data_IF_365421499536
#
_entry.id   IF_365421499536
#
_cell.length_a   1.000
_cell.length_b   1.000
_cell.length_c   1.000
_cell.angle_alpha   90.00
_cell.angle_beta   90.00
_cell.angle_gamma   90.00
#
_symmetry.space_group_name_H-M   'P 1'
#
loop_
_entity.id
_entity.type
_entity.pdbx_description
1 polymer ?
#
# COMPACT_ATOMS: atom_id res chain seq x y z
N UNK A 1 11.16 -31.65 18.03
CA UNK A 1 9.64 -30.90 18.54
C UNK A 1 9.70 -29.67 17.64
N UNK A 2 8.57 -29.80 17.32
CA UNK A 2 8.16 -28.76 16.78
C UNK A 2 8.00 -27.23 17.74
N UNK A 3 8.55 -26.25 17.82
CA UNK A 3 8.22 -25.08 18.36
C UNK A 3 7.14 -24.39 18.09
N UNK A 4 6.40 -24.30 18.72
CA UNK A 4 5.01 -23.26 18.88
C UNK A 4 5.38 -22.20 18.74
N UNK A 5 4.31 -21.96 16.84
CA UNK A 5 5.00 -20.49 16.67
C UNK A 5 4.17 -19.55 16.89
N UNK A 6 4.42 -18.68 17.50
CA UNK A 6 4.14 -17.49 18.27
C UNK A 6 3.52 -16.41 17.35
N UNK A 7 2.23 -16.47 16.87
CA UNK A 7 1.09 -15.99 15.98
C UNK A 7 1.45 -14.34 15.89
N UNK A 8 1.72 -14.14 17.18
CA UNK A 8 2.07 -12.42 17.44
C UNK A 8 3.50 -11.95 17.22
N UNK A 9 4.45 -13.26 16.86
CA UNK A 9 5.86 -12.76 16.70
C UNK A 9 6.27 -11.38 15.58
N UNK A 10 6.80 -10.25 16.07
CA UNK A 10 7.22 -9.33 15.87
C UNK A 10 8.00 -9.43 14.07
N UNK A 11 7.79 -9.24 12.75
CA UNK A 11 7.86 -9.52 11.36
C UNK A 11 8.30 -7.94 11.33
N UNK A 12 9.95 -7.89 10.64
CA UNK A 12 10.50 -6.66 9.99
C UNK A 12 10.26 -7.37 8.42
N UNK A 13 9.55 -6.35 7.51
CA UNK A 13 9.55 -6.29 6.23
C UNK A 13 11.09 -5.51 5.53
N UNK A 14 11.58 -6.63 5.21
CA UNK A 14 13.20 -5.82 4.31
C UNK A 14 12.68 -5.30 3.32
N UNK A 15 13.61 -4.93 2.38
CA UNK A 15 13.76 -4.54 0.85
C UNK A 15 15.04 -5.75 0.27
N UNK A 16 14.64 -6.62 -0.60
CA UNK A 16 15.48 -6.80 -1.42
C UNK A 16 15.60 -6.15 -2.65
N UNK A 17 16.76 -5.52 -2.93
CA UNK A 17 16.74 -4.25 -3.74
C UNK A 17 16.72 -4.94 -5.20
N UNK A 18 17.57 -6.41 -5.75
CA UNK A 18 17.88 -6.65 -6.96
C UNK A 18 17.65 -8.18 -6.88
N UNK A 19 17.60 -8.88 -8.08
CA UNK A 19 17.40 -10.56 -8.17
C UNK A 19 18.91 -11.05 -7.10
N UNK A 20 20.01 -10.62 -7.37
CA UNK A 20 20.95 -10.65 -6.94
C UNK A 20 21.07 -10.92 -5.08
N UNK A 21 20.18 -10.17 -4.60
CA UNK A 21 20.10 -10.38 -3.31
C UNK A 21 19.02 -10.88 -2.95
N UNK A 22 18.38 -11.57 -3.63
CA UNK A 22 17.66 -12.89 -3.26
C UNK A 22 18.62 -14.13 -3.42
N UNK A 23 19.33 -14.86 -4.33
CA UNK A 23 20.02 -15.70 -4.82
C UNK A 23 21.33 -15.40 -3.13
N UNK A 24 21.99 -14.31 -2.82
CA UNK A 24 22.21 -14.29 -1.90
C UNK A 24 22.05 -14.67 -0.81
N UNK A 25 20.62 -14.42 -0.06
CA UNK A 25 19.79 -14.67 0.88
C UNK A 25 19.76 -16.04 0.45
N UNK A 26 19.21 -16.93 -0.86
CA UNK A 26 18.94 -18.15 -0.84
C UNK A 26 20.78 -18.73 -0.10
N UNK A 27 21.44 -18.75 -0.75
CA UNK A 27 22.75 -19.31 -1.10
C UNK A 27 23.16 -19.19 0.78
N UNK A 28 23.70 -17.80 1.21
CA UNK A 28 24.20 -17.61 2.24
C UNK A 28 23.47 -17.58 3.69
N UNK A 29 22.63 -17.74 3.16
CA UNK A 29 21.42 -17.37 4.95
C UNK A 29 21.32 -16.31 5.57
N UNK A 30 21.24 -15.04 4.89
CA UNK A 30 21.73 -13.98 5.81
C UNK A 30 21.20 -12.41 4.76
N UNK A 31 20.60 -11.83 5.98
CA UNK A 31 20.18 -10.34 5.24
C UNK A 31 20.70 -9.06 5.57
N UNK A 32 21.10 -8.16 5.17
CA UNK A 32 21.73 -6.78 5.40
C UNK A 32 21.00 -5.51 5.73
N UNK A 33 21.21 -5.05 6.61
CA UNK A 33 20.57 -3.74 6.80
C UNK A 33 21.76 -2.73 6.87
N UNK A 34 21.82 -1.94 6.09
CA UNK A 34 22.84 -0.30 6.54
C UNK A 34 22.56 0.02 8.05
N UNK A 35 23.47 0.54 9.37
CA UNK A 35 23.04 0.61 10.44
C UNK A 35 22.66 1.77 10.88
N UNK A 36 22.86 2.89 10.12
CA UNK A 36 22.59 4.46 10.29
C UNK A 36 20.79 4.54 10.01
N UNK A 37 20.65 3.03 9.18
CA UNK A 37 18.66 2.70 8.74
C UNK A 37 18.28 1.57 9.18
N UNK A 38 18.82 0.70 10.61
CA UNK A 38 18.29 0.00 10.85
C UNK A 38 17.05 0.25 12.29
N UNK A 39 16.17 -0.45 12.10
CA UNK A 39 15.27 -0.38 12.79
C UNK A 39 15.56 -1.16 13.85
N UNK A 40 14.82 -0.22 15.39
CA UNK A 40 15.46 -0.27 17.02
C UNK A 40 14.71 -1.26 18.10
N UNK A 41 13.16 -1.88 17.27
CA UNK A 41 12.66 -2.49 17.63
C UNK A 41 12.89 -3.88 16.96
N UNK A 42 12.40 -5.20 18.31
CA UNK A 42 12.87 -6.26 17.92
C UNK A 42 11.88 -7.12 17.55
N UNK A 43 12.94 -7.67 16.39
CA UNK A 43 11.80 -8.42 15.81
C UNK A 43 12.74 -10.17 15.28
N UNK A 44 11.56 -11.32 15.05
CA UNK A 44 11.72 -12.44 15.63
C UNK A 44 12.15 -12.90 14.00
N UNK A 45 11.41 -12.27 12.87
CA UNK A 45 11.41 -13.13 11.87
C UNK A 45 11.45 -11.88 10.56
N UNK A 46 12.05 -12.22 9.14
CA UNK A 46 12.18 -11.10 8.15
C UNK A 46 11.25 -11.39 7.39
N UNK A 47 11.07 -10.31 6.55
CA UNK A 47 10.02 -10.67 5.54
C UNK A 47 10.67 -9.85 4.31
N UNK A 48 10.53 -10.52 3.12
CA UNK A 48 11.25 -10.01 2.21
C UNK A 48 10.40 -9.27 0.90
N UNK A 49 10.54 -8.04 0.99
CA UNK A 49 9.70 -7.40 -0.48
C UNK A 49 10.81 -7.53 -1.76
N UNK A 50 9.95 -7.52 -2.90
CA UNK A 50 10.73 -7.58 -4.03
C UNK A 50 10.04 -6.65 -4.92
N UNK A 51 11.16 -5.41 -5.11
CA UNK A 51 10.42 -4.44 -5.99
C UNK A 51 10.29 -4.60 -7.25
N UNK A 52 9.79 -3.77 -8.54
CA UNK A 52 9.97 -4.01 -10.07
C UNK A 52 11.36 -4.33 -10.61
N UNK A 53 12.10 -4.42 -9.79
CA UNK A 53 13.55 -4.80 -10.31
C UNK A 53 13.44 -6.69 -10.80
N UNK A 54 12.23 -7.01 -10.24
CA UNK A 54 11.97 -8.39 -10.02
C UNK A 54 11.13 -8.85 -11.35
N UNK A 55 10.85 -7.79 -12.12
CA UNK A 55 10.26 -8.57 -13.51
C UNK A 55 8.68 -8.71 -13.15
N UNK A 56 8.34 -9.82 -13.31
CA UNK A 56 6.37 -9.83 -13.27
C UNK A 56 6.61 -11.10 -12.25
N UNK A 57 7.93 -11.14 -11.60
CA UNK A 57 8.05 -11.89 -9.97
C UNK A 57 7.79 -11.04 -9.14
N UNK A 58 8.16 -9.40 -9.51
CA UNK A 58 8.61 -8.46 -8.46
C UNK A 58 7.03 -8.03 -7.59
N UNK A 59 7.05 -6.83 -7.10
CA UNK A 59 6.33 -6.09 -6.42
C UNK A 59 5.21 -7.05 -5.60
N UNK A 60 5.76 -7.55 -5.05
CA UNK A 60 5.16 -8.41 -3.83
C UNK A 60 6.27 -8.89 -2.54
N UNK A 61 6.13 -9.74 -1.56
CA UNK A 61 6.61 -10.32 -0.60
C UNK A 61 5.64 -11.56 -1.00
N UNK A 62 7.12 -12.50 -1.22
CA UNK A 62 6.96 -13.97 -1.22
C UNK A 62 8.19 -15.24 -0.13
N UNK A 63 8.95 -14.63 0.04
CA UNK A 63 9.65 -15.10 1.09
C UNK A 63 9.98 -14.61 2.56
N UNK A 64 10.08 -15.83 3.33
CA UNK A 64 10.12 -15.30 4.58
C UNK A 64 11.18 -16.10 5.79
N UNK A 65 11.64 -15.66 6.79
CA UNK A 65 12.49 -16.49 7.55
C UNK A 65 12.75 -15.35 8.89
N UNK A 66 12.85 -17.12 9.96
CA UNK A 66 13.21 -16.57 11.00
C UNK A 66 14.52 -16.32 11.42
N UNK A 67 14.66 -15.03 12.22
CA UNK A 67 15.85 -14.41 12.52
C UNK A 67 16.53 -15.41 13.81
N UNK A 68 17.99 -15.85 13.29
CA UNK A 68 18.72 -16.71 14.28
C UNK A 68 19.75 -15.79 14.87
N UNK A 69 19.93 -15.12 14.24
CA UNK A 69 21.29 -13.99 14.65
C UNK A 69 21.41 -12.27 13.94
N UNK A 70 22.20 -11.52 14.71
CA UNK A 70 22.57 -10.56 14.57
C UNK A 70 23.99 -10.53 14.84
N UNK A 71 25.00 -9.78 13.51
CA UNK A 71 26.04 -9.10 14.00
C UNK A 71 26.52 -7.87 13.09
N UNK A 72 26.83 -7.34 13.44
CA UNK A 72 27.73 -5.73 13.10
C UNK A 72 29.17 -5.95 11.76
N UNK A 73 28.81 -5.84 10.89
CA UNK A 73 30.24 -5.62 9.82
C UNK A 73 30.33 -4.45 8.88
N UNK A 74 31.66 -4.74 8.00
CA UNK A 74 31.37 -3.42 7.11
C UNK A 74 30.99 -3.97 6.02
N UNK A 75 30.29 -3.24 5.11
CA UNK A 75 30.21 -3.27 3.67
C UNK A 75 30.76 -4.78 2.70
N UNK A 76 32.17 -4.20 2.89
CA UNK A 76 33.26 -4.97 2.40
C UNK A 76 33.67 -6.56 2.45
N UNK A 77 33.49 -6.40 3.99
CA UNK A 77 33.08 -7.90 4.59
C UNK A 77 32.07 -8.53 3.74
N UNK A 78 30.73 -7.97 4.20
CA UNK A 78 29.28 -8.45 3.17
C UNK A 78 29.25 -8.77 1.69
N UNK A 79 30.27 -8.28 1.04
CA UNK A 79 29.98 -8.14 -0.60
C UNK A 79 31.08 -7.96 -0.79
N UNK A 80 32.24 -8.93 -0.85
CA UNK A 80 33.94 -8.78 -0.90
C UNK A 80 34.02 -8.43 -2.57
N UNK A 81 33.24 -8.78 -3.87
CA UNK A 81 32.41 -8.49 -5.13
C UNK A 81 32.92 -7.04 -4.90
N UNK A 82 32.27 -6.26 -3.95
CA UNK A 82 32.05 -4.81 -4.34
C UNK A 82 32.84 -3.85 -3.34
N UNK A 83 34.60 -4.09 -3.81
CA UNK A 83 35.57 -3.45 -2.73
C UNK A 83 35.18 -1.89 -2.91
N UNK A 84 35.28 -1.60 -3.95
CA UNK A 84 35.14 -0.55 -4.68
C UNK A 84 33.79 0.68 -4.93
N UNK A 85 33.08 0.18 -3.54
CA UNK A 85 31.77 0.46 -3.68
C UNK A 85 31.95 1.98 -2.81
N UNK A 86 31.60 3.00 -2.97
CA UNK A 86 31.37 4.09 -2.43
C UNK A 86 30.96 3.99 -0.98
N UNK A 87 30.30 3.13 -0.21
CA UNK A 87 29.99 2.48 0.83
C UNK A 87 30.76 1.69 1.30
N UNK A 88 31.44 0.96 0.93
CA UNK A 88 32.60 0.12 1.03
C UNK A 88 32.82 -0.43 2.59
N UNK A 89 33.30 0.97 3.46
CA UNK A 89 33.32 1.23 4.54
C UNK A 89 32.50 1.60 5.51
N UNK A 90 31.02 1.52 4.97
CA UNK A 90 30.00 1.80 5.85
C UNK A 90 29.87 0.43 6.84
N UNK A 91 29.29 0.75 8.32
CA UNK A 91 28.82 -0.33 8.76
C UNK A 91 27.22 -1.18 8.52
N UNK A 92 26.80 -2.14 8.44
CA UNK A 92 25.52 -2.59 8.27
C UNK A 92 25.51 -4.15 9.22
N UNK A 93 23.97 -4.40 9.69
CA UNK A 93 24.12 -5.34 10.44
C UNK A 93 24.02 -6.98 9.27
N UNK A 94 24.57 -7.92 9.69
CA UNK A 94 24.54 -8.80 9.03
C UNK A 94 23.55 -9.87 10.05
N UNK A 95 22.20 -10.09 9.59
CA UNK A 95 21.16 -10.57 10.19
C UNK A 95 21.15 -11.50 9.53
N UNK A 96 21.51 -13.30 10.20
CA UNK A 96 21.21 -14.66 9.67
C UNK A 96 20.40 -14.98 10.22
N UNK A 97 19.78 -15.83 9.20
CA UNK A 97 18.73 -16.03 8.88
C UNK A 97 18.47 -17.53 9.00
N UNK A 98 16.68 -18.08 9.29
CA UNK A 98 16.89 -20.10 9.26
C UNK A 98 16.46 -20.11 7.65
N UNK A 99 15.73 -21.45 7.98
CA UNK A 99 15.19 -21.75 6.45
C UNK A 99 14.17 -20.54 5.82
N UNK A 100 14.55 -20.36 4.82
CA UNK A 100 14.28 -19.31 4.10
C UNK A 100 12.26 -20.25 3.43
N UNK A 101 11.27 -19.42 4.09
CA UNK A 101 9.93 -20.55 3.85
C UNK A 101 9.21 -19.22 2.45
N UNK A 102 8.67 -19.84 1.72
CA UNK A 102 7.50 -19.24 1.01
C UNK A 102 6.14 -19.16 1.25
N UNK A 103 5.69 -17.88 1.32
CA UNK A 103 4.06 -17.62 1.54
C UNK A 103 3.63 -18.34 0.76
N UNK A 104 1.84 -19.23 0.93
CA UNK A 104 1.07 -19.66 0.28
C UNK A 104 0.51 -18.85 -1.05
N UNK A 105 0.17 -17.63 -0.37
CA UNK A 105 0.26 -16.65 -1.43
C UNK A 105 1.11 -16.24 -1.42
N UNK A 106 1.57 -14.84 -2.22
CA UNK A 106 2.50 -13.48 -2.56
C UNK A 106 1.75 -12.29 -1.73
N UNK A 107 2.08 -11.25 -0.62
CA UNK A 107 1.80 -10.23 -0.64
C UNK A 107 1.57 -9.03 -1.88
N UNK A 108 1.12 -8.68 -2.66
CA UNK A 108 1.03 -7.68 -3.95
C UNK A 108 0.94 -6.82 -3.27
N UNK A 109 1.80 -5.43 -3.66
CA UNK A 109 1.62 -4.24 -3.71
C UNK A 109 0.52 -3.66 -4.79
N UNK A 110 -0.28 -4.01 -4.51
CA UNK A 110 -1.45 -3.57 -6.04
C UNK A 110 -1.66 -2.26 -6.30
N UNK A 111 -1.53 -1.18 -5.35
CA UNK A 111 -1.82 0.07 -5.63
C UNK A 111 0.12 0.31 -4.98
N UNK A 112 0.85 0.85 -6.02
CA UNK A 112 1.99 1.13 -6.27
C UNK A 112 2.45 1.86 -4.76
N UNK A 113 2.94 1.38 -3.47
CA UNK A 113 3.35 2.04 -2.31
C UNK A 113 5.21 2.10 -2.31
N UNK A 114 5.53 3.52 -2.22
CA UNK A 114 7.12 2.72 -1.62
C UNK A 114 7.30 2.27 -0.39
N UNK A 115 8.09 0.77 -0.16
CA UNK A 115 7.86 0.24 0.64
C UNK A 115 9.42 0.28 0.98
N UNK A 116 9.30 0.63 2.36
CA UNK A 116 10.48 0.93 3.18
C UNK A 116 10.45 -0.31 4.46
N UNK A 117 11.39 0.09 5.26
CA UNK A 117 11.09 -1.01 6.42
C UNK A 117 10.16 -0.78 7.24
N UNK A 118 9.46 -1.70 7.73
CA UNK A 118 7.55 -1.73 8.42
C UNK A 118 7.48 -2.96 9.15
N UNK A 119 6.71 -2.97 10.20
CA UNK A 119 6.27 -3.81 11.11
C UNK A 119 5.16 -4.28 10.68
N UNK A 120 5.24 -6.15 11.12
CA UNK A 120 3.95 -6.40 10.87
C UNK A 120 3.65 -7.78 12.28
N UNK A 121 2.94 -9.07 12.00
CA UNK A 121 3.34 -9.83 12.91
C UNK A 121 2.67 -10.89 11.83
N UNK A 122 3.55 -12.72 12.16
CA UNK A 122 3.59 -12.84 11.48
C UNK A 122 2.15 -14.13 10.95
N UNK A 123 1.01 -13.53 12.19
CA UNK A 123 -0.42 -14.43 11.57
C UNK A 123 -0.50 -13.16 10.14
N UNK A 124 -0.17 -11.98 10.57
CA UNK A 124 -0.77 -11.00 9.27
C UNK A 124 0.53 -11.33 7.84
N UNK A 125 1.30 -11.41 8.13
CA UNK A 125 2.06 -11.53 7.16
C UNK A 125 1.32 -13.33 6.35
N UNK A 126 1.19 -14.11 7.20
CA UNK A 126 0.90 -15.78 6.77
C UNK A 126 -0.71 -15.12 6.11
N UNK A 127 -1.39 -14.36 6.42
CA UNK A 127 -3.08 -14.22 5.65
C UNK A 127 -2.73 -12.99 4.73
N UNK A 128 -2.55 -12.30 4.70
CA UNK A 128 -2.86 -10.54 3.88
C UNK A 128 -2.23 -11.04 2.79
N UNK A 129 -3.20 -10.79 1.20
CA UNK A 129 -3.38 -10.72 0.37
C UNK A 129 -2.48 -9.61 -0.45
N UNK A 130 -2.50 -8.05 0.27
CA UNK A 130 -1.71 -7.02 -0.32
C UNK A 130 -0.95 -6.27 0.78
N UNK A 131 -0.56 -4.87 0.53
CA UNK A 131 0.17 -4.13 1.40
C UNK A 131 -0.70 -3.61 2.21
N UNK A 132 -1.97 -3.37 2.11
CA UNK A 132 -2.67 -2.43 2.89
C UNK A 132 -3.44 -3.30 4.02
N UNK A 133 -3.71 -5.06 3.92
CA UNK A 133 -4.18 -5.50 4.60
C UNK A 133 -2.85 -6.08 5.93
N UNK A 134 -1.59 -5.98 5.14
CA UNK A 134 -0.58 -6.78 5.77
C UNK A 134 -0.17 -5.29 7.01
N UNK A 135 -0.24 -4.02 6.56
CA UNK A 135 -0.18 -2.98 7.61
C UNK A 135 -1.49 -2.44 8.09
N UNK A 136 -2.93 -2.58 8.22
CA UNK A 136 -4.05 -2.35 8.73
C UNK A 136 -3.82 -0.87 8.02
N UNK A 137 -3.57 -0.01 7.11
CA UNK A 137 -4.00 0.78 6.48
C UNK A 137 -5.44 0.82 5.82
N UNK A 138 -6.03 1.48 6.84
CA UNK A 138 -7.42 1.15 5.82
C UNK A 138 -8.68 2.39 4.55
N UNK A 139 -8.30 1.63 3.76
CA UNK A 139 -8.71 2.30 2.32
C UNK A 139 -9.31 3.80 2.60
N UNK A 140 -8.82 4.53 1.69
CA UNK A 140 -9.35 5.74 1.38
C UNK A 140 -10.82 5.73 1.44
N UNK A 141 -11.49 4.65 0.79
CA UNK A 141 -12.83 4.83 0.23
C UNK A 141 -13.83 4.69 1.63
N UNK A 142 -13.06 3.82 2.35
CA UNK A 142 -13.73 3.88 4.37
C UNK A 142 -13.28 4.92 4.65
N UNK A 143 -12.46 5.33 4.91
CA UNK A 143 -12.19 6.74 5.52
C UNK A 143 -13.47 7.87 5.26
N UNK A 144 -13.52 7.85 4.24
CA UNK A 144 -14.28 8.70 3.58
C UNK A 144 -15.94 8.33 3.70
N UNK A 145 -16.34 6.78 3.70
CA UNK A 145 -17.57 6.53 4.02
C UNK A 145 -17.87 7.21 5.16
N UNK A 146 -16.84 6.64 6.63
CA UNK A 146 -16.68 6.43 8.12
C UNK A 146 -17.35 8.42 8.14
N UNK A 147 -16.15 9.38 7.26
CA UNK A 147 -16.38 10.69 7.20
C UNK A 147 -18.03 11.52 6.92
N UNK A 148 -18.25 10.79 5.67
CA UNK A 148 -19.68 11.51 5.46
C UNK A 148 -20.94 10.27 6.72
N UNK A 149 -20.74 9.41 6.81
CA UNK A 149 -21.40 8.87 7.77
C UNK A 149 -21.30 9.80 8.86
N UNK A 150 -20.52 10.10 9.87
CA UNK A 150 -19.93 11.04 10.74
C UNK A 150 -21.11 12.42 10.16
N UNK A 151 -20.98 13.16 9.41
CA UNK A 151 -21.28 14.37 9.00
C UNK A 151 -22.89 14.29 8.92
N UNK A 152 -23.82 13.04 9.05
CA UNK A 152 -24.89 12.62 8.59
C UNK A 152 -25.20 13.17 7.09
N UNK A 153 -24.36 12.32 6.18
CA UNK A 153 -24.04 12.53 4.80
C UNK A 153 -24.29 11.14 4.55
N UNK A 154 -25.73 10.85 4.47
CA UNK A 154 -26.20 9.39 3.44
C UNK A 154 -25.70 9.06 1.75
N UNK A 155 -24.51 8.26 1.85
CA UNK A 155 -23.70 7.83 0.82
C UNK A 155 -24.27 6.35 0.23
N UNK A 156 -24.38 6.59 -0.89
CA UNK A 156 -24.42 4.90 -1.32
C UNK A 156 -23.21 4.45 -2.14
N UNK A 157 -22.46 3.54 -1.38
CA UNK A 157 -21.38 3.25 -2.06
C UNK A 157 -21.38 2.41 -3.60
N UNK A 158 -20.52 2.62 -3.98
CA UNK A 158 -20.24 1.60 -5.29
C UNK A 158 -21.70 1.78 -6.30
N UNK A 159 -22.03 3.00 -6.49
CA UNK A 159 -23.47 3.09 -7.26
C UNK A 159 -23.18 2.78 -8.62
N UNK A 160 -24.09 2.14 -9.41
CA UNK A 160 -23.64 2.15 -10.54
C UNK A 160 -25.23 2.97 -11.62
N UNK A 161 -24.55 3.80 -12.71
CA UNK A 161 -25.28 3.86 -13.27
C UNK A 161 -25.32 3.63 -14.44
N UNK A 162 -26.60 3.78 -15.60
CA UNK A 162 -26.78 2.84 -16.63
C UNK A 162 -27.23 4.03 -17.24
N UNK A 163 -27.24 4.97 -18.57
CA UNK A 163 -27.54 5.47 -19.71
C UNK A 163 -27.33 5.26 -20.86
N UNK A 164 -28.39 4.19 -21.71
CA UNK A 164 -28.16 4.18 -23.25
C UNK A 164 -27.00 2.98 -22.80
N UNK A 165 -26.34 2.88 -23.17
CA UNK A 165 -25.28 1.58 -23.73
C UNK A 165 -24.06 1.81 -22.93
N UNK A 166 -24.07 2.93 -22.27
CA UNK A 166 -22.76 3.39 -21.06
C UNK A 166 -22.91 2.65 -19.62
N UNK A 167 -22.17 2.46 -19.02
CA UNK A 167 -21.78 2.24 -17.88
C UNK A 167 -21.26 2.47 -16.60
N UNK A 168 -21.27 3.12 -15.38
CA UNK A 168 -20.18 3.73 -14.81
C UNK A 168 -20.45 3.18 -13.63
N UNK A 169 -19.66 3.20 -12.64
CA UNK A 169 -19.75 2.83 -11.11
C UNK A 169 -18.61 4.28 -10.87
N UNK A 170 -19.34 4.78 -9.71
CA UNK A 170 -18.94 5.85 -8.44
C UNK A 170 -18.80 5.21 -7.36
N UNK A 171 -17.35 5.65 -6.61
CA UNK A 171 -17.13 5.01 -5.67
C UNK A 171 -18.16 5.47 -4.45
N UNK A 172 -18.77 6.61 -4.32
CA UNK A 172 -19.87 7.43 -3.55
C UNK A 172 -21.18 8.10 -4.25
N UNK A 173 -22.49 8.21 -4.30
CA UNK A 173 -23.35 8.77 -4.92
C UNK A 173 -24.36 9.35 -3.75
N UNK A 174 -24.76 10.60 -3.55
CA UNK A 174 -25.50 11.42 -2.51
C UNK A 174 -26.41 11.80 -3.83
N UNK A 175 -27.74 11.57 -3.26
CA UNK A 175 -29.09 12.50 -3.55
C UNK A 175 -29.59 13.36 -2.55
N UNK A 176 -29.62 14.40 -3.64
CA UNK A 176 -29.96 15.54 -2.96
C UNK A 176 -31.00 16.39 -3.85
N UNK A 177 -32.03 17.17 -3.66
CA UNK A 177 -33.24 17.43 -3.97
C UNK A 177 -32.82 18.10 -5.13
N UNK A 178 -32.39 18.99 -6.12
CA UNK A 178 -31.76 19.47 -6.86
C UNK A 178 -30.79 18.47 -7.46
N UNK A 179 -30.71 17.46 -7.71
CA UNK A 179 -29.81 16.43 -8.33
C UNK A 179 -28.91 15.36 -7.32
N UNK A 180 -27.95 14.78 -8.36
CA UNK A 180 -27.16 14.00 -7.21
C UNK A 180 -25.60 14.67 -7.30
N UNK A 181 -24.90 13.91 -6.27
CA UNK A 181 -23.22 14.34 -6.14
C UNK A 181 -22.52 12.59 -6.40
N UNK A 182 -21.83 12.62 -7.45
CA UNK A 182 -20.79 11.28 -7.81
C UNK A 182 -19.65 11.94 -6.69
N UNK A 183 -18.95 11.34 -5.68
CA UNK A 183 -17.92 11.35 -5.29
C UNK A 183 -17.05 10.45 -5.34
N UNK A 184 -15.76 10.62 -5.89
CA UNK A 184 -15.06 10.03 -6.76
C UNK A 184 -13.59 10.10 -5.81
N UNK A 185 -13.08 9.09 -5.51
CA UNK A 185 -11.63 8.93 -4.14
C UNK A 185 -10.38 8.42 -5.23
N UNK A 186 -9.84 9.64 -5.77
CA UNK A 186 -8.51 9.36 -6.65
C UNK A 186 -7.19 8.71 -5.42
N UNK A 187 -7.26 7.63 -6.00
CA UNK A 187 -5.89 6.93 -5.84
C UNK A 187 -4.79 7.67 -6.54
N UNK A 188 -3.63 8.19 -5.67
CA UNK A 188 -2.51 8.61 -6.52
C UNK A 188 -1.98 8.23 -7.62
N UNK A 189 -1.74 6.59 -7.69
CA UNK A 189 -1.73 5.98 -8.97
C UNK A 189 -2.28 6.26 -10.16
N UNK A 190 -3.56 6.76 -10.06
CA UNK A 190 -4.32 6.99 -10.79
C UNK A 190 -4.36 7.45 -11.50
N UNK A 191 -3.61 8.72 -11.86
CA UNK A 191 -3.21 10.27 -12.52
C UNK A 191 -2.31 10.35 -13.29
N UNK A 192 -1.23 9.07 -13.14
CA UNK A 192 0.05 9.26 -13.92
C UNK A 192 0.11 8.79 -15.15
N UNK A 193 -1.20 8.36 -16.15
CA UNK A 193 -1.39 8.03 -17.19
C UNK A 193 -2.09 8.66 -18.48
N UNK A 194 -1.63 9.65 -19.64
CA UNK A 194 -2.49 10.69 -20.24
C UNK A 194 -3.55 9.52 -20.96
N UNK A 195 -4.10 8.91 -20.79
CA UNK A 195 -4.90 7.66 -21.15
C UNK A 195 -6.19 7.55 -19.68
N UNK A 196 -5.39 7.65 -18.36
CA UNK A 196 -6.59 7.79 -17.45
C UNK A 196 -7.47 9.19 -17.57
N UNK A 197 -6.69 9.84 -17.71
CA UNK A 197 -6.97 11.15 -17.73
C UNK A 197 -8.54 11.35 -18.78
N UNK A 198 -7.97 10.97 -20.08
CA UNK A 198 -9.08 11.27 -20.97
C UNK A 198 -9.97 10.31 -20.87
N UNK A 199 -10.28 9.19 -20.13
CA UNK A 199 -11.34 8.29 -19.03
C UNK A 199 -12.26 9.06 -18.58
N UNK A 200 -11.25 9.34 -17.22
CA UNK A 200 -11.95 10.36 -16.43
C UNK A 200 -12.74 11.89 -17.04
N UNK A 201 -12.05 12.32 -18.09
CA UNK A 201 -12.87 13.60 -18.38
C UNK A 201 -14.13 13.17 -19.16
N UNK A 202 -14.23 11.69 -20.00
CA UNK A 202 -15.71 11.33 -20.39
C UNK A 202 -16.20 11.15 -19.57
N UNK A 203 -16.03 10.35 -18.02
CA UNK A 203 -16.61 9.98 -17.50
C UNK A 203 -17.28 11.25 -16.91
N UNK A 204 -16.41 12.66 -16.20
CA UNK A 204 -17.14 13.94 -16.12
C UNK A 204 -18.35 14.26 -16.51
N UNK A 205 -18.11 14.41 -18.04
CA UNK A 205 -18.78 15.01 -18.97
C UNK A 205 -20.11 14.10 -18.99
N UNK A 206 -19.87 12.73 -18.96
CA UNK A 206 -21.06 11.86 -18.94
C UNK A 206 -21.79 12.01 -17.49
N UNK A 207 -21.49 12.48 -16.33
CA UNK A 207 -22.53 12.48 -15.23
C UNK A 207 -22.97 13.91 -15.31
N UNK A 208 -22.03 14.79 -15.60
CA UNK A 208 -22.75 16.33 -15.75
C UNK A 208 -23.88 16.46 -16.57
N UNK A 209 -23.86 15.65 -17.80
CA UNK A 209 -24.77 15.72 -19.01
C UNK A 209 -25.85 15.22 -17.83
N UNK A 210 -25.57 14.11 -17.22
CA UNK A 210 -27.05 13.12 -16.51
C UNK A 210 -27.45 13.86 -15.06
N UNK A 211 -27.33 15.05 -14.82
CA UNK A 211 -27.65 16.02 -13.37
C UNK A 211 -26.94 15.39 -12.04
N UNK A 212 -25.22 15.00 -12.40
CA UNK A 212 -24.61 15.08 -11.47
C UNK A 212 -23.32 16.09 -11.54
N UNK A 213 -23.20 16.53 -9.96
CA UNK A 213 -22.15 17.19 -9.73
C UNK A 213 -21.13 16.33 -9.38
N UNK A 214 -19.70 16.58 -9.58
CA UNK A 214 -18.41 15.24 -9.52
C UNK A 214 -17.87 16.05 -8.08
N UNK A 215 -17.38 15.73 -7.22
CA UNK A 215 -16.69 16.08 -6.28
C UNK A 215 -15.58 14.80 -6.19
N UNK A 216 -14.09 15.60 -7.02
CA UNK A 216 -12.94 14.22 -6.41
C UNK A 216 -12.33 14.63 -5.23
N UNK A 217 -11.76 13.50 -4.90
CA UNK A 217 -11.22 13.59 -3.44
C UNK A 217 -10.28 13.10 -3.83
N UNK A 218 -8.60 13.59 -3.40
CA UNK A 218 -7.57 12.72 -3.77
C UNK A 218 -6.90 11.85 -2.49
N UNK A 219 -6.33 10.82 -2.65
CA UNK A 219 -5.84 10.03 -1.74
C UNK A 219 -4.75 10.82 -0.77
N UNK A 220 -4.23 11.88 -1.23
CA UNK A 220 -3.04 13.14 -0.55
C UNK A 220 -4.38 13.66 0.57
N UNK A 221 -5.33 14.28 -0.46
CA UNK A 221 -6.26 15.05 0.29
C UNK A 221 -7.06 14.72 2.21
N UNK A 222 -7.67 12.98 1.47
CA UNK A 222 -8.09 12.16 2.61
C UNK A 222 -7.32 11.96 3.43
N UNK A 223 -6.12 11.48 3.28
CA UNK A 223 -4.68 10.86 4.79
C UNK A 223 -4.63 11.90 5.42
N UNK A 224 -4.45 13.48 4.72
CA UNK A 224 -4.09 14.30 5.58
C UNK A 224 -5.04 15.20 6.05
N UNK A 225 -5.89 15.40 5.40
CA UNK A 225 -6.97 15.91 6.23
C UNK A 225 -8.72 15.82 5.89
N UNK A 226 -8.71 14.28 5.93
CA UNK A 226 -10.82 14.16 5.99
C UNK A 226 -11.35 15.19 6.17
N UNK A 227 -11.31 15.55 7.73
CA UNK A 227 -12.68 16.52 7.86
C UNK A 227 -12.48 17.77 6.66
N UNK A 228 -11.79 18.17 5.75
CA UNK A 228 -11.81 19.00 5.04
C UNK A 228 -12.62 18.66 3.48
N UNK A 229 -12.36 17.33 3.23
CA UNK A 229 -12.30 16.42 2.44
C UNK A 229 -14.05 16.45 2.73
N UNK A 230 -14.49 16.14 3.51
CA UNK A 230 -15.72 16.12 4.06
C UNK A 230 -16.70 17.20 4.01
N UNK A 231 -15.96 18.07 5.00
CA UNK A 231 -16.21 19.97 4.54
C UNK A 231 -16.89 20.60 3.22
N UNK A 232 -15.98 19.95 1.97
CA UNK A 232 -15.93 19.97 0.56
C UNK A 232 -17.21 19.83 0.51
N UNK A 233 -17.67 18.45 0.57
CA UNK A 233 -18.87 17.64 0.17
C UNK A 233 -19.88 18.61 0.57
N UNK A 234 -20.30 18.66 2.16
CA UNK A 234 -20.89 19.29 2.87
C UNK A 234 -21.54 20.49 2.05
N UNK A 235 -20.76 21.45 1.91
CA UNK A 235 -20.96 22.39 0.96
C UNK A 235 -21.75 22.67 -0.54
N UNK A 236 -21.19 21.46 -1.14
CA UNK A 236 -21.82 21.06 -2.14
C UNK A 236 -23.66 20.25 -1.94
N UNK A 237 -23.43 19.69 -1.02
CA UNK A 237 -25.35 18.64 -0.49
C UNK A 237 -25.77 20.30 -0.20
N UNK A 238 -25.25 20.91 0.91
CA UNK A 238 -25.98 21.67 1.16
C UNK A 238 -26.43 23.09 -0.38
N UNK A 239 -25.68 23.13 -1.25
CA UNK A 239 -26.11 23.95 -2.52
C UNK A 239 -26.85 23.16 -3.18
N UNK A 240 -27.41 21.59 -3.45
CA UNK A 240 -27.98 21.50 -3.81
C UNK A 240 -29.95 20.64 -3.23
N UNK A 241 -29.35 20.88 -1.91
CA UNK A 241 -30.73 20.89 -1.13
C UNK A 241 -31.30 22.14 -0.41
N UNK A 242 -30.71 23.24 -0.81
CA UNK A 242 -31.79 25.01 -0.92
C UNK A 242 -32.56 24.93 -1.91
N UNK A 243 -33.76 25.41 -1.20
CA UNK A 243 -34.95 26.15 -1.97
C UNK A 243 -34.44 27.05 -2.71
#
# INVERSE_FOLDING_TARGET
>A
MAQRTNRNAVVLVGVLKQPRDLELLQRERWYRIPAVHAPTRAYAYLAFYQPAAFGVRGKCIRYYARVIGRGMVSRRQLLPDELNHPRARERYYRIRVGDIQTLHHPIRNIIPRRVTFGFTTLHRLRSARDMLQLYRVTPIEQMVEDGLRRAGIHAIPQQVIVSGMRRCRLDFAVSCRRGAIAIECDNAASHRSPTHRSIDQRKDVFLRRHGWTVVRLTEQDIVVDLPRCIARVRVVVRALDRL
#
